data_IF_949433644115
#
_entry.id   IF_949433644115
#
_cell.length_a   1.000
_cell.length_b   1.000
_cell.length_c   1.000
_cell.angle_alpha   90.00
_cell.angle_beta   90.00
_cell.angle_gamma   90.00
#
_symmetry.space_group_name_H-M   'P 1'
#
loop_
_entity.id
_entity.type
_entity.pdbx_description
1 polymer ?
#
# COMPACT_ATOMS: atom_id res chain seq x y z
N UNK A 1 2.57 -34.59 11.78
CA UNK A 1 3.97 -33.78 11.94
C UNK A 1 3.73 -32.49 12.49
N UNK A 2 4.61 -32.10 13.85
CA UNK A 2 4.51 -30.64 14.14
C UNK A 2 5.50 -29.94 14.35
N UNK A 3 5.19 -29.00 13.00
CA UNK A 3 6.30 -28.21 13.06
C UNK A 3 6.30 -27.22 14.14
N UNK A 4 7.13 -27.14 14.86
CA UNK A 4 7.80 -26.12 15.98
C UNK A 4 8.07 -25.10 15.38
N UNK A 5 7.40 -23.87 15.83
CA UNK A 5 7.70 -22.36 15.15
C UNK A 5 8.58 -22.27 16.32
N UNK A 6 9.79 -22.01 15.39
CA UNK A 6 10.97 -21.36 16.94
C UNK A 6 10.62 -19.31 16.91
N UNK A 7 10.05 -19.05 17.58
CA UNK A 7 9.69 -17.75 17.77
C UNK A 7 11.71 -17.37 18.43
N UNK A 8 12.27 -16.34 17.53
CA UNK A 8 13.20 -15.41 17.47
C UNK A 8 13.26 -15.01 19.33
N UNK A 9 13.72 -15.25 20.27
CA UNK A 9 14.15 -14.47 21.16
C UNK A 9 15.03 -13.47 20.95
N UNK A 10 14.34 -12.26 20.58
CA UNK A 10 15.13 -10.67 20.30
C UNK A 10 15.86 -10.16 21.76
N UNK A 11 17.30 -10.75 21.87
CA UNK A 11 18.11 -10.22 22.77
C UNK A 11 17.97 -8.58 22.43
N UNK A 12 17.13 -8.07 23.13
CA UNK A 12 17.77 -6.74 23.26
C UNK A 12 18.79 -6.49 24.39
N UNK A 13 19.61 -6.00 23.64
CA UNK A 13 20.94 -4.91 23.86
C UNK A 13 20.59 -3.87 24.45
N UNK A 14 20.62 -4.38 25.72
CA UNK A 14 20.63 -2.68 26.69
C UNK A 14 21.22 -1.67 26.16
N UNK A 15 20.57 -1.00 24.99
CA UNK A 15 21.42 0.38 24.77
C UNK A 15 21.34 1.57 26.03
N UNK A 16 22.73 1.56 26.08
CA UNK A 16 22.82 2.81 26.96
C UNK A 16 21.38 4.09 26.60
N UNK A 17 20.73 4.18 27.14
CA UNK A 17 20.24 5.64 26.58
C UNK A 17 21.21 6.92 26.70
N UNK A 18 21.41 7.21 25.12
CA UNK A 18 21.54 8.19 25.10
C UNK A 18 20.43 9.48 24.31
N UNK A 19 21.29 10.65 23.79
CA UNK A 19 20.29 11.56 23.13
C UNK A 19 19.81 10.87 22.08
N UNK A 20 18.29 11.40 21.43
CA UNK A 20 18.15 10.94 20.50
C UNK A 20 18.58 11.98 19.26
N UNK A 21 19.17 11.06 18.11
CA UNK A 21 19.87 11.57 16.99
C UNK A 21 18.89 12.01 15.86
N UNK A 22 19.76 12.64 14.86
CA UNK A 22 18.64 12.12 13.43
C UNK A 22 18.35 10.70 12.79
N UNK A 23 19.89 10.54 13.03
CA UNK A 23 20.05 8.79 12.18
C UNK A 23 19.16 7.87 12.62
N UNK A 24 18.87 8.07 14.25
CA UNK A 24 18.18 7.16 15.57
C UNK A 24 16.18 7.19 14.51
N UNK A 25 16.07 8.66 14.45
CA UNK A 25 14.83 9.23 14.09
C UNK A 25 14.39 8.59 13.07
N UNK A 26 15.24 8.74 12.12
CA UNK A 26 15.23 8.35 11.09
C UNK A 26 14.53 6.75 10.16
N UNK A 27 15.87 6.26 10.78
CA UNK A 27 15.91 4.48 11.06
C UNK A 27 14.61 3.90 11.60
N UNK A 28 13.90 4.90 12.56
CA UNK A 28 12.71 4.11 13.48
C UNK A 28 11.73 4.47 12.43
N UNK A 29 11.65 4.59 11.62
CA UNK A 29 10.49 4.20 10.39
C UNK A 29 10.53 3.25 9.95
N UNK A 30 11.36 2.63 9.55
CA UNK A 30 11.85 0.97 9.22
C UNK A 30 11.34 -0.16 10.16
N UNK A 31 10.81 0.50 11.68
CA UNK A 31 10.85 -0.28 13.07
C UNK A 31 8.86 -0.54 12.61
N UNK A 32 8.34 0.34 12.27
CA UNK A 32 7.07 1.16 12.41
C UNK A 32 5.82 -0.34 12.03
N UNK A 33 5.12 -0.60 12.31
CA UNK A 33 4.47 -1.92 12.26
C UNK A 33 3.81 -1.44 10.83
N UNK A 34 3.23 -0.61 10.63
CA UNK A 34 3.28 -0.34 9.16
C UNK A 34 4.05 0.07 8.10
N UNK A 35 5.16 0.39 8.48
CA UNK A 35 6.06 0.41 7.05
C UNK A 35 6.58 -1.76 6.60
N UNK A 36 6.25 -2.16 7.98
CA UNK A 36 6.85 -3.86 7.67
C UNK A 36 5.35 -4.38 6.97
N UNK A 37 4.40 -4.40 7.29
CA UNK A 37 3.06 -4.50 6.62
C UNK A 37 3.01 -4.18 5.02
N UNK A 38 3.30 -2.79 5.09
CA UNK A 38 3.42 -2.55 3.22
C UNK A 38 4.80 -3.13 2.69
N UNK A 39 5.67 -3.67 3.60
CA UNK A 39 6.90 -4.18 2.94
C UNK A 39 6.27 -5.57 2.73
N UNK A 40 5.65 -6.40 3.75
CA UNK A 40 5.75 -7.55 3.30
C UNK A 40 4.28 -7.72 2.09
N UNK A 41 3.86 -6.38 1.99
CA UNK A 41 2.40 -6.80 0.92
C UNK A 41 3.46 -6.65 -0.51
N UNK A 42 4.13 -5.83 -0.16
CA UNK A 42 5.20 -5.72 -1.93
C UNK A 42 5.60 -7.53 -2.16
N UNK A 43 6.58 -7.83 -0.99
CA UNK A 43 7.03 -9.04 -0.95
C UNK A 43 6.20 -9.67 -1.57
N UNK A 44 5.11 -10.13 -0.92
CA UNK A 44 4.07 -11.14 -1.21
C UNK A 44 3.48 -11.01 -2.34
N UNK A 45 2.81 -9.60 -3.04
CA UNK A 45 2.42 -9.06 -4.52
C UNK A 45 4.08 -9.77 -5.36
N UNK A 46 5.04 -9.54 -5.39
CA UNK A 46 5.94 -9.83 -6.10
C UNK A 46 6.28 -11.59 -6.22
N UNK A 47 5.69 -12.21 -5.31
CA UNK A 47 6.12 -13.35 -5.70
C UNK A 47 4.75 -14.51 -6.13
N UNK A 48 4.08 -13.18 -6.81
CA UNK A 48 2.71 -14.09 -7.18
C UNK A 48 3.04 -14.17 -8.71
N UNK A 49 3.01 -15.46 -9.32
CA UNK A 49 2.81 -15.87 -10.36
C UNK A 49 1.55 -16.22 -10.94
N UNK A 50 1.12 -15.73 -11.91
CA UNK A 50 0.25 -15.97 -12.43
C UNK A 50 -0.07 -16.35 -13.85
N UNK A 51 0.64 -17.73 -13.94
CA UNK A 51 0.57 -18.71 -14.90
C UNK A 51 0.14 -19.93 -14.64
N UNK A 52 -1.15 -19.61 -14.05
CA UNK A 52 -2.14 -20.63 -14.45
C UNK A 52 -2.69 -21.40 -15.78
N UNK A 53 -2.60 -22.23 -16.41
CA UNK A 53 -3.33 -22.52 -17.90
C UNK A 53 -4.41 -23.07 -17.83
N UNK A 54 -5.25 -23.51 -16.20
CA UNK A 54 -6.63 -23.63 -16.33
C UNK A 54 -7.63 -23.27 -15.59
N UNK A 55 -8.51 -22.61 -15.60
CA UNK A 55 -9.50 -22.31 -14.73
C UNK A 55 -9.92 -22.98 -13.58
N UNK A 56 -10.44 -24.33 -14.14
CA UNK A 56 -10.58 -25.78 -13.35
C UNK A 56 -10.31 -26.23 -13.76
N UNK A 57 -10.19 -27.43 -12.53
CA UNK A 57 -9.93 -28.69 -12.80
C UNK A 57 -10.96 -29.53 -11.82
N UNK A 58 -11.80 -30.68 -11.84
CA UNK A 58 -12.96 -31.23 -11.87
C UNK A 58 -12.86 -32.53 -12.21
N UNK A 59 -13.40 -33.26 -10.91
CA UNK A 59 -13.39 -34.98 -10.98
C UNK A 59 -14.85 -34.73 -11.02
N UNK A 60 -15.45 -35.53 -11.91
CA UNK A 60 -17.15 -36.21 -11.56
C UNK A 60 -17.14 -37.35 -11.46
N UNK A 61 -18.07 -37.49 -10.63
CA UNK A 61 -18.55 -38.71 -10.83
C UNK A 61 -19.93 -38.96 -10.93
N UNK A 62 -20.58 -40.00 -11.48
CA UNK A 62 -21.51 -39.93 -12.23
C UNK A 62 -22.14 -41.48 -12.21
N UNK A 63 -23.22 -41.70 -11.31
CA UNK A 63 -23.83 -42.66 -11.24
C UNK A 63 -25.66 -42.61 -12.23
N UNK A 64 -25.38 -43.63 -13.26
CA UNK A 64 -26.80 -43.57 -13.85
C UNK A 64 -27.92 -44.38 -13.37
N UNK A 65 -28.58 -43.13 -12.57
CA UNK A 65 -30.04 -43.99 -11.87
C UNK A 65 -29.59 -44.52 -10.45
N UNK A 66 -31.03 -45.34 -10.22
CA UNK A 66 -30.58 -46.17 -8.64
C UNK A 66 -29.75 -47.13 -9.05
N UNK A 67 -29.51 -47.24 -10.26
CA UNK A 67 -28.78 -49.21 -10.54
C UNK A 67 -27.52 -48.41 -10.43
N UNK A 68 -26.63 -49.69 -9.79
CA UNK A 68 -24.91 -49.44 -10.08
C UNK A 68 -24.59 -49.88 -10.86
N UNK A 69 -25.39 -49.80 -11.96
CA UNK A 69 -24.54 -50.79 -13.57
C UNK A 69 -24.25 -50.00 -13.99
N UNK A 70 -23.90 -48.46 -14.05
CA UNK A 70 -22.89 -47.83 -14.90
C UNK A 70 -22.45 -46.47 -13.89
N UNK A 71 -21.01 -46.61 -13.86
CA UNK A 71 -20.26 -45.70 -13.20
C UNK A 71 -18.96 -44.89 -14.40
N UNK A 72 -19.84 -43.83 -14.53
CA UNK A 72 -19.02 -42.61 -14.90
C UNK A 72 -17.98 -41.38 -14.37
N UNK A 73 -16.89 -41.88 -14.79
CA UNK A 73 -15.75 -40.79 -14.19
C UNK A 73 -15.43 -40.37 -15.09
N UNK A 74 -15.37 -38.71 -15.09
CA UNK A 74 -14.60 -38.24 -15.82
C UNK A 74 -13.72 -37.05 -14.97
N UNK A 75 -12.47 -36.46 -15.79
CA UNK A 75 -11.75 -35.53 -14.99
C UNK A 75 -12.04 -34.19 -16.37
N UNK A 76 -12.48 -33.42 -15.66
CA UNK A 76 -12.90 -32.17 -16.65
C UNK A 76 -11.70 -31.14 -16.52
N UNK A 77 -11.45 -30.66 -17.71
CA UNK A 77 -10.43 -29.63 -17.32
C UNK A 77 -10.84 -28.47 -18.05
N UNK A 78 -11.02 -27.21 -17.22
CA UNK A 78 -11.44 -26.24 -17.80
C UNK A 78 -10.49 -25.14 -18.50
N UNK A 79 -9.88 -24.69 -19.63
CA UNK A 79 -9.09 -23.74 -20.32
C UNK A 79 -9.28 -22.84 -19.69
N UNK A 80 -8.65 -22.12 -19.60
CA UNK A 80 -8.77 -20.41 -19.95
C UNK A 80 -8.99 -19.60 -20.81
N UNK A 81 -9.69 -18.53 -21.19
CA UNK A 81 -10.09 -18.03 -22.18
C UNK A 81 -9.25 -17.41 -22.96
N UNK A 82 -10.01 -17.48 -24.65
CA UNK A 82 -8.75 -16.62 -25.43
C UNK A 82 -8.11 -15.76 -24.53
N UNK A 83 -6.86 -15.23 -24.66
CA UNK A 83 -6.43 -13.75 -24.26
C UNK A 83 -6.27 -13.69 -22.62
N UNK A 84 -6.88 -14.45 -21.87
CA UNK A 84 -7.20 -14.54 -20.94
C UNK A 84 -5.96 -14.58 -19.89
N UNK A 85 -4.98 -15.21 -20.12
CA UNK A 85 -3.54 -16.01 -19.69
C UNK A 85 -2.49 -15.25 -19.98
N UNK A 86 -2.91 -14.17 -21.23
CA UNK A 86 -2.03 -12.69 -21.49
C UNK A 86 -2.44 -11.49 -20.78
N UNK A 87 -3.71 -11.47 -20.63
CA UNK A 87 -4.09 -10.33 -20.05
C UNK A 87 -4.26 -10.96 -18.34
N UNK A 88 -4.25 -11.27 -17.49
CA UNK A 88 -3.95 -12.19 -16.02
C UNK A 88 -2.53 -11.67 -15.85
N UNK A 89 -1.09 -12.09 -16.79
CA UNK A 89 -0.56 -11.65 -16.51
C UNK A 89 0.59 -10.49 -16.58
N UNK A 90 -0.51 -9.73 -17.60
CA UNK A 90 -0.19 -8.16 -17.76
C UNK A 90 -0.63 -7.70 -16.28
N UNK A 91 -1.58 -7.93 -15.71
CA UNK A 91 -2.07 -7.87 -14.63
C UNK A 91 -1.76 -8.51 -13.33
N UNK A 92 -0.63 -9.01 -13.17
CA UNK A 92 0.00 -9.30 -12.07
C UNK A 92 0.92 -8.43 -12.24
N UNK A 93 2.04 -8.14 -12.88
CA UNK A 93 3.00 -7.03 -13.44
C UNK A 93 2.34 -5.96 -13.13
N UNK A 94 1.32 -5.54 -13.56
CA UNK A 94 1.14 -4.10 -13.09
C UNK A 94 0.84 -4.05 -11.66
N UNK A 95 -0.30 -4.96 -10.81
CA UNK A 95 -0.03 -5.00 -9.53
C UNK A 95 0.81 -5.23 -8.34
N UNK A 96 2.12 -5.16 -8.94
CA UNK A 96 3.64 -5.78 -8.63
C UNK A 96 3.97 -4.04 -9.12
N UNK A 97 4.12 -3.89 -10.10
CA UNK A 97 4.74 -2.31 -9.92
C UNK A 97 3.53 -1.49 -8.95
N UNK A 98 2.20 -1.29 -9.36
CA UNK A 98 1.32 -0.82 -8.27
C UNK A 98 1.50 -1.02 -6.65
N UNK A 99 2.01 -2.13 -6.50
CA UNK A 99 2.62 -2.09 -4.75
C UNK A 99 3.80 -1.65 -4.22
N UNK A 100 5.27 -1.71 -5.72
CA UNK A 100 6.28 -1.16 -5.09
C UNK A 100 5.89 -0.20 -5.53
N UNK A 101 5.42 1.01 -5.99
CA UNK A 101 5.21 2.06 -6.07
C UNK A 101 4.52 2.56 -4.49
N UNK A 102 3.52 1.66 -4.56
CA UNK A 102 2.56 2.29 -3.27
C UNK A 102 3.48 1.83 -2.03
N UNK A 103 4.83 0.83 -1.75
CA UNK A 103 5.28 0.88 -0.64
C UNK A 103 6.09 2.01 -0.58
N UNK A 104 6.79 2.70 -1.91
CA UNK A 104 7.90 3.73 -1.87
C UNK A 104 6.91 5.05 -1.36
N UNK A 105 5.48 5.06 -1.42
CA UNK A 105 4.57 6.12 -1.27
C UNK A 105 4.37 6.14 0.03
N UNK A 106 4.56 5.15 0.87
CA UNK A 106 4.16 4.77 2.09
C UNK A 106 5.32 4.92 2.82
N UNK A 107 6.58 4.55 2.53
CA UNK A 107 7.78 5.44 2.76
C UNK A 107 8.23 6.43 3.16
N UNK A 108 7.55 7.01 1.90
CA UNK A 108 7.98 8.62 1.56
C UNK A 108 6.87 9.44 3.29
N UNK A 109 5.78 9.11 3.19
CA UNK A 109 5.26 9.43 4.01
C UNK A 109 5.29 9.27 6.04
N UNK A 110 6.30 8.11 6.04
CA UNK A 110 6.60 7.75 7.42
C UNK A 110 7.81 8.51 7.44
N UNK A 111 8.88 8.73 6.83
CA UNK A 111 9.94 9.63 6.62
C UNK A 111 9.79 11.28 6.73
N UNK A 112 8.43 11.46 6.02
CA UNK A 112 8.16 12.51 5.93
C UNK A 112 7.59 13.43 7.52
N UNK A 113 6.80 11.96 8.41
CA UNK A 113 6.54 12.52 9.88
C UNK A 113 7.43 12.17 10.89
N UNK A 114 8.71 12.30 10.14
CA UNK A 114 9.99 12.15 11.36
C UNK A 114 10.86 13.12 11.25
N UNK A 115 10.60 13.37 9.52
CA UNK A 115 11.69 14.76 9.23
C UNK A 115 10.90 16.31 10.09
N UNK A 116 9.43 15.97 9.91
CA UNK A 116 8.41 16.89 10.58
C UNK A 116 8.88 17.61 11.57
N UNK A 117 8.85 16.16 11.89
CA UNK A 117 8.52 15.87 13.86
C UNK A 117 9.94 17.13 14.35
N UNK A 118 11.13 16.16 13.82
CA UNK A 118 12.48 16.60 14.10
C UNK A 118 12.33 17.93 13.77
N UNK A 119 12.29 18.32 12.23
CA UNK A 119 12.45 20.14 12.16
C UNK A 119 11.56 21.17 12.62
N UNK A 120 9.97 20.79 13.12
CA UNK A 120 9.47 20.97 14.22
C UNK A 120 9.77 21.57 15.66
N UNK A 121 10.96 20.74 15.90
CA UNK A 121 11.22 20.12 17.38
C UNK A 121 12.56 21.65 17.13
N UNK A 122 13.53 21.34 16.54
CA UNK A 122 14.61 21.60 16.23
C UNK A 122 14.37 23.51 16.35
N UNK A 123 13.41 23.82 15.36
CA UNK A 123 12.76 25.45 14.86
C UNK A 123 11.77 26.53 16.69
N UNK A 124 11.51 25.19 17.21
CA UNK A 124 10.83 25.44 18.36
C UNK A 124 11.12 25.50 19.23
N UNK A 125 12.89 25.14 18.87
CA UNK A 125 13.68 24.95 20.52
C UNK A 125 14.64 26.63 20.21
N UNK A 126 14.73 26.66 18.85
CA UNK A 126 15.42 28.32 18.79
C UNK A 126 14.57 29.19 18.50
N UNK A 127 12.75 29.03 18.31
CA UNK A 127 11.81 30.55 18.82
C UNK A 127 11.79 30.54 20.38
N UNK A 128 11.78 29.48 21.05
CA UNK A 128 11.93 29.19 22.55
C UNK A 128 12.90 30.27 23.18
N UNK A 129 14.36 30.06 22.42
CA UNK A 129 15.28 30.44 23.40
C UNK A 129 15.26 32.20 22.90
N UNK A 130 14.89 32.33 21.76
CA UNK A 130 14.52 33.94 21.53
C UNK A 130 13.90 34.68 22.70
N UNK A 131 12.21 33.62 22.69
CA UNK A 131 11.03 34.37 23.36
C UNK A 131 11.59 34.33 25.30
N UNK A 132 12.69 33.53 25.61
CA UNK A 132 13.04 34.07 26.85
C UNK A 132 14.17 35.13 26.67
N UNK A 133 14.96 35.38 25.36
CA UNK A 133 15.82 36.25 25.79
C UNK A 133 14.89 37.51 25.69
N UNK A 134 14.10 37.73 24.90
CA UNK A 134 13.38 39.04 24.90
C UNK A 134 12.09 38.91 26.18
N UNK A 135 11.92 38.19 26.67
CA UNK A 135 11.22 38.11 27.91
C UNK A 135 12.20 38.56 29.06
N UNK A 136 13.48 38.10 29.01
CA UNK A 136 14.09 39.14 30.18
C UNK A 136 14.59 40.61 29.46
N UNK A 137 14.88 40.89 28.21
CA UNK A 137 14.82 42.30 27.74
C UNK A 137 13.25 42.94 28.34
N UNK A 138 12.04 42.27 27.86
CA UNK A 138 10.99 42.97 28.42
C UNK A 138 11.15 43.33 30.63
N UNK A 139 11.28 42.21 30.52
CA UNK A 139 12.06 42.33 32.38
C UNK A 139 12.55 43.21 32.63
N UNK A 140 13.71 43.61 32.14
CA UNK A 140 14.66 44.94 32.65
C UNK A 140 14.02 46.06 31.96
N UNK A 141 13.69 46.14 31.06
CA UNK A 141 12.42 47.40 30.71
C UNK A 141 11.57 47.86 31.23
N UNK A 142 10.75 46.51 32.21
CA UNK A 142 9.73 46.93 33.45
C UNK A 142 10.64 47.53 34.46
N UNK A 143 11.67 46.97 34.81
CA UNK A 143 12.42 47.79 35.91
C UNK A 143 12.83 49.14 36.18
N UNK A 144 13.29 49.24 34.36
CA UNK A 144 13.81 50.91 34.15
C UNK A 144 12.68 51.47 34.23
N UNK A 145 11.25 51.31 33.33
CA UNK A 145 10.11 52.20 33.93
C UNK A 145 9.58 52.34 35.42
N UNK A 146 10.06 51.51 36.02
CA UNK A 146 9.81 51.48 37.53
C UNK A 146 10.64 52.47 38.14
N UNK A 147 11.57 52.54 38.10
CA UNK A 147 12.95 53.25 38.43
C UNK A 147 12.30 54.81 37.93
N UNK A 148 11.77 54.84 36.68
CA UNK A 148 11.84 56.61 36.21
C UNK A 148 9.70 56.63 36.19
N UNK A 149 9.16 56.13 37.74
CA UNK A 149 7.97 56.58 37.99
C UNK A 149 7.71 57.45 38.87
N UNK A 150 8.86 58.29 39.15
CA UNK A 150 8.56 59.66 40.16
C UNK A 150 9.14 60.59 38.76
N UNK A 151 9.94 60.05 38.16
CA UNK A 151 10.22 61.16 36.99
C UNK A 151 8.87 62.15 36.19
N UNK A 152 9.79 63.40 35.63
CA UNK A 152 8.46 63.90 34.67
C UNK A 152 8.90 63.68 33.64
N UNK A 153 9.75 62.53 33.05
CA UNK A 153 9.61 61.57 31.43
C UNK A 153 8.90 60.73 31.58
N UNK A 154 8.06 59.97 32.75
CA UNK A 154 7.61 58.85 32.85
C UNK A 154 6.15 58.76 32.28
N UNK A 155 6.11 57.84 31.22
CA UNK A 155 5.02 58.03 30.22
C UNK A 155 4.00 56.21 31.36
N UNK A 156 2.84 56.17 32.05
CA UNK A 156 2.25 55.19 32.58
C UNK A 156 2.11 54.54 31.27
N UNK A 157 1.83 54.83 30.12
CA UNK A 157 1.15 53.78 29.12
C UNK A 157 2.38 53.02 28.85
N UNK A 158 4.00 53.17 28.51
CA UNK A 158 4.76 52.42 28.15
C UNK A 158 5.30 51.31 29.64
N UNK A 159 4.81 51.60 30.36
CA UNK A 159 4.46 50.58 31.48
C UNK A 159 3.32 49.33 31.21
N UNK A 160 1.93 49.91 30.97
CA UNK A 160 1.32 49.10 30.80
C UNK A 160 1.70 48.07 29.18
N UNK A 161 1.90 48.79 28.42
CA UNK A 161 2.53 48.04 27.34
C UNK A 161 3.62 46.90 27.61
N UNK A 162 4.43 47.21 28.06
CA UNK A 162 5.67 46.48 28.63
C UNK A 162 4.86 45.23 29.53
N UNK A 163 3.74 45.52 30.91
CA UNK A 163 3.33 44.28 31.03
C UNK A 163 2.76 43.62 30.23
N UNK A 164 1.94 44.08 29.28
CA UNK A 164 1.05 43.46 28.58
C UNK A 164 1.75 42.69 27.13
N UNK A 165 2.93 42.93 26.83
CA UNK A 165 4.09 42.63 26.41
C UNK A 165 4.69 41.03 27.33
N UNK A 166 4.71 41.43 28.46
CA UNK A 166 5.45 40.22 29.23
C UNK A 166 4.30 39.31 29.72
N UNK A 167 3.43 39.55 29.37
CA UNK A 167 1.62 38.68 29.81
C UNK A 167 1.99 37.69 28.21
N UNK A 168 1.70 38.06 27.09
CA UNK A 168 1.93 37.47 26.15
C UNK A 168 3.18 36.54 26.26
N UNK A 169 4.40 37.41 25.92
CA UNK A 169 6.06 36.74 25.94
C UNK A 169 5.67 35.53 26.74
N UNK A 170 5.09 34.98 28.23
CA UNK A 170 4.81 34.50 28.93
C UNK A 170 3.78 33.24 28.54
N UNK A 171 2.94 33.48 27.99
CA UNK A 171 1.76 32.98 27.45
C UNK A 171 2.67 32.12 25.90
N UNK A 172 3.21 32.57 25.27
CA UNK A 172 3.75 32.13 24.01
C UNK A 172 4.85 30.52 24.58
N UNK A 173 5.86 31.44 25.95
CA UNK A 173 7.04 30.61 26.32
C UNK A 173 5.92 29.10 27.19
N UNK A 174 5.03 29.28 27.09
CA UNK A 174 4.20 28.20 27.96
C UNK A 174 3.62 27.14 26.92
N UNK A 175 3.12 28.12 25.52
CA UNK A 175 2.69 27.06 24.28
C UNK A 175 4.04 26.21 23.65
N UNK A 176 5.22 26.79 23.92
CA UNK A 176 6.63 26.46 23.13
C UNK A 176 6.70 25.23 23.49
N UNK A 177 6.94 25.34 25.09
CA UNK A 177 7.43 24.40 26.06
C UNK A 177 6.13 23.13 25.71
N UNK A 178 5.44 23.19 25.95
CA UNK A 178 4.01 22.51 25.97
C UNK A 178 4.34 21.88 24.36
N UNK A 179 4.31 22.55 23.57
CA UNK A 179 4.66 22.09 21.81
C UNK A 179 6.02 21.32 21.76
N UNK A 180 6.82 21.70 22.43
CA UNK A 180 8.46 21.19 22.84
C UNK A 180 7.87 19.16 23.13
N UNK A 181 7.46 19.59 24.40
CA UNK A 181 7.29 18.21 25.49
C UNK A 181 6.35 16.97 24.40
N UNK A 182 5.37 17.84 23.26
CA UNK A 182 4.07 17.03 22.98
C UNK A 182 4.98 16.11 21.47
N UNK A 183 6.08 17.03 21.10
CA UNK A 183 6.92 16.25 20.44
C UNK A 183 7.83 15.32 20.59
N UNK A 184 8.51 15.75 22.11
CA UNK A 184 9.36 14.69 22.27
C UNK A 184 8.58 13.30 22.80
N UNK A 185 7.25 13.33 23.50
CA UNK A 185 6.12 12.43 23.21
C UNK A 185 6.03 11.70 22.42
N UNK A 186 6.08 12.06 21.26
CA UNK A 186 5.11 11.69 20.12
C UNK A 186 6.76 10.76 19.48
N UNK A 187 7.96 11.07 19.42
CA UNK A 187 9.09 10.86 19.29
C UNK A 187 9.42 9.75 20.24
N UNK A 188 9.11 9.63 21.30
CA UNK A 188 9.20 8.17 22.30
C UNK A 188 8.58 7.18 21.78
N UNK A 189 7.26 7.69 20.85
CA UNK A 189 7.20 6.43 20.47
C UNK A 189 7.46 5.94 19.35
N UNK A 190 7.96 6.56 18.59
CA UNK A 190 9.30 5.79 17.74
C UNK A 190 10.39 5.42 17.88
N UNK A 191 11.03 5.91 19.46
CA UNK A 191 12.41 5.43 19.65
C UNK A 191 11.95 5.59 21.19
N UNK A 192 11.66 4.36 21.76
CA UNK A 192 11.14 4.56 23.77
C UNK A 192 12.42 5.12 24.23
N UNK A 193 13.66 4.13 24.21
CA UNK A 193 14.84 4.64 25.03
C UNK A 193 15.82 5.63 24.64
N UNK A 194 14.96 6.82 24.68
CA UNK A 194 16.69 7.92 24.71
C UNK A 194 16.27 8.69 26.12
N UNK A 195 17.32 9.46 26.47
CA UNK A 195 17.33 10.49 27.05
C UNK A 195 18.02 11.93 27.23
N UNK A 196 16.63 12.65 26.35
CA UNK A 196 16.46 13.97 26.06
C UNK A 196 16.97 14.00 24.23
N UNK A 197 16.41 15.30 23.49
CA UNK A 197 16.83 14.94 22.25
C UNK A 197 17.78 15.85 21.87
N UNK A 198 19.04 15.37 21.14
CA UNK A 198 20.23 16.49 20.43
C UNK A 198 19.55 16.32 18.64
N UNK A 199 19.04 16.94 18.70
CA UNK A 199 19.28 17.50 16.59
C UNK A 199 19.91 18.43 16.56
N UNK A 200 21.11 17.78 16.20
CA UNK A 200 21.76 18.88 15.54
C UNK A 200 21.11 20.13 14.07
N UNK A 201 20.96 21.51 14.34
CA UNK A 201 20.87 22.09 13.51
C UNK A 201 21.66 22.23 12.09
N UNK A 202 22.81 21.60 12.46
CA UNK A 202 23.90 21.55 11.24
C UNK A 202 23.49 20.70 10.26
N UNK A 203 22.83 19.55 10.83
CA UNK A 203 22.08 18.48 9.67
C UNK A 203 20.76 19.15 8.78
N UNK A 204 20.56 20.23 9.16
CA UNK A 204 19.74 20.86 8.18
C UNK A 204 20.46 21.64 7.25
N UNK A 205 19.61 21.95 5.59
CA UNK A 205 20.31 22.54 4.59
C UNK A 205 20.07 24.14 4.61
N UNK A 206 21.44 24.36 4.42
CA UNK A 206 21.21 26.14 4.58
C UNK A 206 19.87 26.60 3.39
N UNK A 207 19.59 28.04 3.43
CA UNK A 207 18.80 28.32 2.92
C UNK A 207 19.52 28.85 1.13
N UNK A 208 20.76 28.82 1.05
CA UNK A 208 21.34 28.70 -0.11
C UNK A 208 21.63 27.45 -1.05
N UNK A 209 21.58 26.20 -0.01
CA UNK A 209 21.57 25.12 -0.31
C UNK A 209 20.59 24.71 -0.68
N UNK A 210 19.37 25.03 -0.18
CA UNK A 210 17.79 25.27 -1.01
C UNK A 210 17.80 25.81 -2.24
N UNK A 211 18.01 26.80 -2.35
CA UNK A 211 18.10 27.64 -3.74
C UNK A 211 18.32 26.99 -4.57
N UNK A 212 19.72 26.41 -4.70
CA UNK A 212 20.04 25.65 -5.71
C UNK A 212 20.10 24.22 -5.53
N UNK A 213 19.34 23.63 -5.12
CA UNK A 213 18.74 22.58 -5.26
C UNK A 213 17.60 22.40 -5.93
N UNK A 214 16.82 23.76 -6.04
CA UNK A 214 15.58 24.26 -6.64
C UNK A 214 15.63 25.25 -8.14
N UNK A 215 16.71 25.49 -8.16
CA UNK A 215 17.63 26.55 -9.06
C UNK A 215 17.18 25.89 -11.22
N UNK A 216 17.65 24.46 -10.80
CA UNK A 216 17.59 24.17 -11.32
C UNK A 216 15.74 23.44 -12.19
N UNK A 217 15.09 23.59 -11.43
CA UNK A 217 13.78 23.41 -11.59
C UNK A 217 13.33 21.93 -11.14
N UNK A 218 12.03 21.75 -10.57
CA UNK A 218 11.56 19.91 -10.16
C UNK A 218 11.22 19.24 -11.29
N UNK A 219 11.89 18.83 -12.35
CA UNK A 219 11.25 17.97 -13.31
C UNK A 219 10.12 16.66 -12.81
N UNK A 220 9.21 16.57 -13.33
CA UNK A 220 8.43 15.21 -12.99
C UNK A 220 9.09 14.58 -13.80
N UNK A 221 9.59 13.05 -13.87
CA UNK A 221 8.73 11.80 -14.27
C UNK A 221 8.11 10.94 -13.87
N UNK A 222 8.94 10.20 -14.56
CA UNK A 222 7.31 8.60 -14.76
C UNK A 222 8.47 7.72 -13.09
N UNK A 223 9.14 8.19 -12.72
CA UNK A 223 9.72 7.51 -11.82
C UNK A 223 9.41 7.98 -10.58
N UNK A 224 8.69 9.18 -10.33
CA UNK A 224 8.22 9.52 -8.88
C UNK A 224 7.18 8.32 -8.19
N UNK A 225 7.51 8.22 -6.87
CA UNK A 225 6.16 7.02 -6.58
C UNK A 225 4.92 6.94 -6.96
N UNK A 226 4.53 8.38 -6.61
CA UNK A 226 3.24 9.09 -7.15
C UNK A 226 2.42 8.80 -8.39
N UNK A 227 3.36 9.18 -9.13
CA UNK A 227 3.10 8.71 -10.89
C UNK A 227 2.94 7.40 -11.17
N UNK A 228 4.57 6.58 -10.48
CA UNK A 228 3.99 5.17 -10.88
C UNK A 228 3.06 4.43 -9.87
N UNK A 229 2.96 4.99 -9.19
CA UNK A 229 1.77 4.53 -8.43
C UNK A 229 0.16 4.52 -9.13
N UNK A 230 0.11 5.42 -9.76
CA UNK A 230 -1.28 5.95 -10.74
C UNK A 230 -0.52 5.41 -12.21
N UNK A 231 0.36 5.00 -12.57
CA UNK A 231 0.71 4.26 -13.53
C UNK A 231 0.24 2.61 -13.74
N UNK A 232 0.78 2.26 -11.85
CA UNK A 232 0.50 1.11 -11.85
C UNK A 232 -1.12 0.39 -11.86
N UNK A 233 -2.10 1.70 -11.33
CA UNK A 233 -3.51 1.41 -11.13
C UNK A 233 -3.84 1.88 -12.95
N UNK A 234 -3.35 2.27 -13.62
CA UNK A 234 -3.79 2.39 -14.86
C UNK A 234 -3.46 0.84 -16.06
N UNK A 235 -2.62 0.97 -15.58
CA UNK A 235 -2.20 -0.65 -15.77
C UNK A 235 -2.92 -1.86 -15.53
N UNK A 236 -3.22 -1.44 -14.39
CA UNK A 236 -3.90 -2.53 -14.03
C UNK A 236 -5.38 -2.77 -14.26
N UNK A 237 -6.31 -1.64 -14.48
CA UNK A 237 -7.76 -1.64 -14.56
C UNK A 237 -7.37 -1.33 -16.51
N UNK A 238 -6.58 -1.28 -16.98
CA UNK A 238 -6.41 -1.92 -18.67
C UNK A 238 -6.59 -3.37 -18.97
N UNK A 239 -5.47 -3.94 -17.82
CA UNK A 239 -5.69 -5.50 -18.09
C UNK A 239 -6.96 -6.53 -17.51
N UNK A 240 -7.71 -5.37 -16.58
CA UNK A 240 -9.06 -6.31 -16.20
C UNK A 240 -9.89 -5.78 -16.90
N UNK A 241 -9.88 -4.77 -17.76
CA UNK A 241 -10.62 -4.62 -18.73
C UNK A 241 -10.07 -5.52 -20.00
N UNK A 242 -8.97 -5.98 -20.22
CA UNK A 242 -8.90 -6.77 -21.36
C UNK A 242 -9.23 -7.92 -20.78
N UNK A 243 -8.88 -8.62 -19.15
CA UNK A 243 -9.46 -10.02 -18.91
C UNK A 243 -10.93 -10.31 -19.30
N UNK A 244 -12.12 -9.51 -18.82
CA UNK A 244 -13.40 -9.29 -18.45
C UNK A 244 -13.59 -9.21 -20.21
N UNK A 245 -13.16 -9.18 -21.21
CA UNK A 245 -13.59 -9.15 -22.61
C UNK A 245 -13.04 -10.77 -22.96
N UNK A 246 -11.53 -10.91 -22.34
CA UNK A 246 -10.97 -12.40 -23.01
C UNK A 246 -11.57 -13.45 -22.00
N UNK A 247 -12.83 -13.21 -21.20
CA UNK A 247 -13.82 -14.48 -20.14
C UNK A 247 -14.76 -14.36 -20.82
N UNK A 248 -15.03 -13.54 -21.81
CA UNK A 248 -16.27 -13.27 -22.83
C UNK A 248 -15.86 -14.01 -24.17
N UNK A 249 -14.84 -14.51 -24.20
CA UNK A 249 -14.27 -15.30 -25.58
C UNK A 249 -13.65 -17.05 -24.87
N UNK A 250 -14.91 -17.74 -24.33
CA UNK A 250 -15.06 -18.83 -23.85
C UNK A 250 -15.17 -19.87 -25.37
N UNK A 251 -14.55 -20.41 -26.30
CA UNK A 251 -14.72 -20.80 -27.15
C UNK A 251 -14.90 -22.50 -26.58
N UNK A 252 -13.47 -22.62 -25.79
CA UNK A 252 -13.91 -24.23 -25.08
C UNK A 252 -14.37 -24.31 -24.00
N UNK A 253 -15.48 -24.82 -23.54
CA UNK A 253 -16.01 -24.72 -22.26
C UNK A 253 -15.35 -25.68 -21.30
N UNK A 254 -15.17 -26.69 -22.12
CA UNK A 254 -14.27 -27.64 -20.86
C UNK A 254 -14.15 -29.17 -22.22
N UNK A 255 -12.46 -29.84 -21.49
CA UNK A 255 -11.95 -30.72 -21.80
C UNK A 255 -12.16 -31.52 -21.17
N UNK A 256 -12.86 -32.94 -21.06
CA UNK A 256 -13.20 -33.91 -20.41
C UNK A 256 -12.53 -35.09 -20.60
N UNK A 257 -11.73 -35.97 -19.86
CA UNK A 257 -11.14 -36.97 -20.25
C UNK A 257 -12.45 -38.10 -19.37
N UNK A 258 -12.64 -39.37 -19.60
CA UNK A 258 -13.42 -40.22 -18.82
C UNK A 258 -13.38 -41.70 -19.01
N UNK A 259 -13.98 -42.17 -18.15
CA UNK A 259 -13.90 -43.87 -17.76
C UNK A 259 -14.88 -44.10 -17.65
N UNK A 260 -15.53 -44.69 -18.47
CA UNK A 260 -17.29 -45.57 -18.23
C UNK A 260 -16.95 -47.16 -17.95
N UNK A 261 -17.63 -47.57 -16.66
CA UNK A 261 -17.37 -48.81 -15.92
C UNK A 261 -19.11 -49.18 -16.33
N UNK A 262 -19.51 -49.82 -17.01
CA UNK A 262 -20.38 -50.25 -17.32
C UNK A 262 -20.62 -51.78 -16.41
N UNK A 263 -21.14 -52.08 -15.38
CA UNK A 263 -21.15 -53.09 -14.81
C UNK A 263 -23.05 -53.32 -15.11
N UNK A 264 -23.01 -54.55 -16.36
CA UNK A 264 -23.80 -55.08 -16.45
C UNK A 264 -24.94 -55.90 -15.05
N UNK A 265 -25.54 -55.58 -14.61
CA UNK A 265 -26.12 -56.13 -13.90
C UNK A 265 -26.80 -57.63 -14.19
N UNK A 266 -26.37 -58.83 -13.64
CA UNK A 266 -26.68 -60.12 -13.80
C UNK A 266 -28.68 -60.05 -13.93
N UNK A 267 -29.28 -59.29 -14.84
CA UNK A 267 -30.72 -58.95 -14.88
C UNK A 267 -31.00 -60.61 -15.34
N UNK A 268 -31.43 -61.45 -14.19
CA UNK A 268 -32.12 -62.41 -14.42
C UNK A 268 -33.34 -61.87 -15.24
N UNK A 269 -33.44 -62.97 -16.27
CA UNK A 269 -34.41 -63.09 -17.39
C UNK A 269 -35.02 -64.28 -17.36
N UNK A 270 -36.25 -63.92 -16.85
CA UNK A 270 -37.41 -65.07 -17.05
C UNK A 270 -36.92 -65.85 -18.64
N UNK A 271 -36.72 -66.70 -18.91
CA UNK A 271 -36.58 -67.40 -20.60
C UNK A 271 -37.40 -68.63 -20.56
N UNK A 272 -38.13 -68.71 -21.14
CA UNK A 272 -38.98 -69.75 -21.87
C UNK A 272 -38.35 -70.92 -22.17
N UNK A 273 -37.45 -71.60 -21.23
CA UNK A 273 -37.14 -73.24 -21.73
C UNK A 273 -38.16 -74.17 -22.14
N UNK A 274 -37.92 -75.12 -22.99
CA UNK A 274 -38.22 -75.93 -23.39
C UNK A 274 -37.47 -77.18 -23.28
N UNK A 275 -37.99 -78.52 -23.10
CA UNK A 275 -36.54 -80.15 -23.47
C UNK A 275 -35.61 -80.00 -23.99
N UNK A 276 -35.67 -79.71 -24.75
CA UNK A 276 -34.53 -79.36 -25.92
C UNK A 276 -33.32 -78.42 -25.32
N UNK A 277 -34.10 -77.21 -24.36
CA UNK A 277 -32.63 -76.39 -24.10
C UNK A 277 -32.04 -77.00 -22.49
N UNK A 278 -32.95 -77.39 -21.88
CA UNK A 278 -32.23 -77.79 -21.23
C UNK A 278 -31.60 -79.48 -20.81
N UNK A 279 -32.34 -80.25 -22.05
CA UNK A 279 -31.64 -81.32 -21.63
C UNK A 279 -30.49 -82.06 -23.66
N UNK A 280 -30.97 -81.23 -24.11
CA UNK A 280 -30.36 -81.50 -25.58
C UNK A 280 -28.96 -80.67 -25.92
N UNK A 281 -29.17 -79.22 -25.84
CA UNK A 281 -27.74 -78.26 -25.76
C UNK A 281 -26.85 -78.43 -24.89
N UNK A 282 -27.13 -78.61 -23.96
CA UNK A 282 -26.41 -78.61 -22.62
C UNK A 282 -26.32 -77.34 -22.40
N UNK A 283 -26.72 -76.15 -22.83
CA UNK A 283 -26.34 -74.97 -22.33
C UNK A 283 -27.50 -74.21 -21.61
N UNK A 284 -28.39 -74.97 -20.84
CA UNK A 284 -29.26 -74.81 -20.09
C UNK A 284 -29.22 -76.02 -18.82
N UNK A 285 -28.46 -76.78 -18.75
CA UNK A 285 -28.51 -77.58 -18.27
C UNK A 285 -28.60 -77.76 -16.38
N UNK A 286 -27.91 -76.49 -16.24
CA UNK A 286 -27.55 -76.36 -14.58
C UNK A 286 -29.19 -75.57 -14.44
N UNK A 287 -30.25 -75.25 -15.43
CA UNK A 287 -31.48 -74.90 -14.80
C UNK A 287 -31.80 -76.25 -14.50
N UNK A 288 -31.69 -77.68 -14.80
CA UNK A 288 -32.70 -78.33 -14.96
C UNK A 288 -33.05 -79.10 -13.87
N UNK A 289 -33.03 -78.24 -12.45
CA UNK A 289 -34.11 -78.71 -11.60
C UNK A 289 -35.20 -78.02 -11.30
N UNK A 290 -35.12 -76.78 -11.81
CA UNK A 290 -35.85 -75.97 -11.97
C UNK A 290 -37.07 -75.88 -12.87
N UNK A 291 -36.34 -76.34 -14.13
CA UNK A 291 -37.46 -76.82 -15.18
C UNK A 291 -38.21 -77.90 -15.46
N UNK A 292 -37.59 -79.15 -14.12
CA UNK A 292 -38.30 -80.24 -14.26
C UNK A 292 -39.21 -79.85 -12.78
N UNK A 293 -38.82 -79.05 -11.96
CA UNK A 293 -39.85 -78.68 -10.74
C UNK A 293 -41.16 -77.81 -11.15
N UNK A 294 -40.69 -77.01 -12.27
CA UNK A 294 -41.97 -76.94 -12.71
C UNK A 294 -42.95 -77.38 -14.37
N UNK A 295 -42.47 -78.24 -14.96
CA UNK A 295 -43.01 -79.09 -15.53
C UNK A 295 -43.22 -80.30 -15.37
N UNK A 296 -42.65 -80.87 -14.02
CA UNK A 296 -42.59 -82.84 -13.70
C UNK A 296 -41.94 -82.90 -14.62
N UNK A 297 -41.57 -82.71 -16.04
CA UNK A 297 -40.44 -83.49 -17.13
C UNK A 297 -38.87 -83.59 -16.68
N UNK A 298 -38.89 -84.95 -17.14
CA UNK A 298 -37.34 -85.74 -16.23
C UNK A 298 -36.74 -85.97 -17.38
N UNK A 299 -37.06 -85.83 -18.76
CA UNK A 299 -36.42 -86.56 -19.74
C UNK A 299 -37.12 -85.67 -21.35
N UNK A 300 -36.02 -85.94 -22.41
CA UNK A 300 -36.56 -85.02 -23.37
C UNK A 300 -37.37 -85.89 -24.17
N UNK A 301 -37.56 -87.55 -24.32
CA UNK A 301 -38.23 -88.04 -25.01
C UNK A 301 -39.84 -88.10 -24.62
N UNK A 302 -40.20 -87.76 -22.98
CA UNK A 302 -41.86 -87.56 -22.79
C UNK A 302 -41.85 -85.59 -22.24
N UNK A 303 -41.04 -84.89 -22.98
CA UNK A 303 -42.07 -83.48 -22.56
C UNK A 303 -41.85 -82.75 -23.51
N UNK A 304 -43.14 -82.06 -23.33
CA UNK A 304 -44.17 -81.35 -24.47
C UNK A 304 -44.09 -79.87 -24.04
N UNK A 305 -43.69 -80.08 -22.26
CA UNK A 305 -43.62 -78.48 -21.34
C UNK A 305 -42.77 -77.79 -21.91
N UNK A 306 -43.12 -76.36 -21.46
CA UNK A 306 -42.35 -75.28 -21.38
C UNK A 306 -42.48 -74.25 -20.01
N UNK A 307 -41.50 -74.07 -19.21
CA UNK A 307 -41.19 -73.36 -18.46
C UNK A 307 -40.65 -72.09 -18.71
N UNK A 308 -40.97 -70.76 -17.83
CA UNK A 308 -40.07 -69.89 -17.44
C UNK A 308 -39.66 -70.02 -16.68
N UNK A 309 -38.10 -70.28 -16.87
CA UNK A 309 -36.79 -69.87 -16.09
C UNK A 309 -36.40 -69.21 -15.98
N UNK A 310 -35.55 -68.34 -14.45
CA UNK A 310 -34.88 -67.58 -14.05
C UNK A 310 -33.46 -67.84 -14.68
N UNK A 311 -33.34 -67.51 -15.60
CA UNK A 311 -31.42 -67.48 -16.51
C UNK A 311 -30.86 -66.16 -16.55
N UNK A 312 -29.64 -66.46 -15.82
CA UNK A 312 -28.79 -65.45 -16.28
C UNK A 312 -28.42 -65.02 -17.17
N UNK A 313 -28.44 -63.78 -18.08
CA UNK A 313 -28.54 -63.03 -19.52
C UNK A 313 -27.13 -63.42 -19.63
N UNK A 314 -26.23 -64.77 -20.06
CA UNK A 314 -25.33 -65.12 -20.65
C UNK A 314 -24.74 -64.70 -21.55
N UNK A 315 -25.60 -64.07 -22.61
CA UNK A 315 -25.07 -63.62 -24.09
C UNK A 315 -24.67 -61.78 -23.93
N UNK A 316 -25.10 -61.35 -22.54
CA UNK A 316 -24.34 -59.78 -22.07
C UNK A 316 -23.71 -59.80 -21.29
N UNK A 317 -22.98 -60.77 -21.09
CA UNK A 317 -21.40 -59.93 -19.69
C UNK A 317 -20.76 -59.40 -20.84
N UNK A 318 -20.87 -58.43 -21.12
CA UNK A 318 -19.68 -57.58 -22.34
C UNK A 318 -19.77 -56.14 -20.85
N UNK A 319 -18.82 -56.52 -20.06
CA UNK A 319 -18.09 -55.07 -19.51
C UNK A 319 -18.11 -54.61 -20.66
N UNK A 320 -18.34 -53.38 -20.82
CA UNK A 320 -18.31 -52.49 -21.92
C UNK A 320 -17.67 -51.22 -21.17
N UNK A 321 -15.91 -51.89 -20.87
CA UNK A 321 -14.92 -50.17 -20.13
C UNK A 321 -14.48 -49.65 -21.79
N UNK A 322 -15.37 -48.17 -21.28
CA UNK A 322 -15.12 -47.34 -22.38
C UNK A 322 -14.47 -46.31 -22.31
N UNK A 323 -13.78 -45.64 -22.47
CA UNK A 323 -12.70 -44.64 -22.80
C UNK A 323 -13.48 -43.52 -23.40
N UNK A 324 -13.75 -42.43 -22.97
CA UNK A 324 -14.39 -41.25 -23.93
C UNK A 324 -13.87 -39.68 -23.45
N UNK A 325 -13.25 -38.94 -24.71
CA UNK A 325 -13.19 -37.45 -24.44
C UNK A 325 -14.29 -36.90 -24.92
N UNK A 326 -14.52 -35.88 -24.11
CA UNK A 326 -15.63 -34.76 -24.28
C UNK A 326 -15.21 -33.27 -24.71
N UNK A 327 -15.24 -33.06 -25.88
CA UNK A 327 -15.04 -31.65 -25.83
C UNK A 327 -16.08 -30.95 -26.15
N UNK A 328 -16.50 -29.95 -25.12
CA UNK A 328 -17.42 -28.91 -25.66
C UNK A 328 -16.85 -27.39 -26.20
N UNK A 329 -17.67 -27.07 -26.99
CA UNK A 329 -17.34 -25.96 -27.99
C UNK A 329 -18.22 -24.84 -27.86
N UNK A 330 -17.78 -23.98 -27.58
CA UNK A 330 -19.43 -22.99 -27.91
C UNK A 330 -19.07 -21.96 -28.83
N UNK A 331 -20.00 -22.19 -30.23
CA UNK A 331 -20.14 -21.43 -31.24
C UNK A 331 -20.17 -19.96 -31.34
N UNK A 332 -19.59 -19.02 -31.71
CA UNK A 332 -19.54 -17.76 -31.29
C UNK A 332 -20.38 -16.92 -32.03
N UNK A 333 -21.20 -17.69 -32.90
CA UNK A 333 -22.59 -17.06 -33.88
C UNK A 333 -23.17 -16.35 -33.61
N UNK A 334 -23.78 -16.17 -31.96
CA UNK A 334 -24.79 -15.86 -31.39
C UNK A 334 -24.63 -15.28 -30.17
N UNK A 335 -22.97 -14.63 -29.97
CA UNK A 335 -22.80 -13.69 -28.92
C UNK A 335 -21.95 -12.57 -29.72
N UNK A 336 -22.56 -11.49 -29.91
CA UNK A 336 -21.69 -10.65 -30.66
C UNK A 336 -20.68 -9.96 -29.56
N UNK A 337 -19.50 -10.30 -29.61
CA UNK A 337 -18.82 -9.47 -28.54
C UNK A 337 -18.33 -8.20 -28.74
N UNK A 338 -19.28 -7.62 -29.77
CA UNK A 338 -18.88 -6.12 -29.90
C UNK A 338 -19.08 -5.34 -28.46
N UNK A 339 -20.01 -4.96 -28.08
CA UNK A 339 -20.29 -4.32 -26.96
C UNK A 339 -19.47 -4.45 -25.50
N UNK A 340 -18.96 -5.63 -25.61
CA UNK A 340 -17.24 -5.69 -24.88
C UNK A 340 -16.27 -5.34 -25.09
N UNK A 341 -16.03 -5.70 -26.40
CA UNK A 341 -14.68 -5.00 -27.29
C UNK A 341 -15.11 -3.10 -26.79
N UNK A 342 -16.23 -2.53 -27.22
CA UNK A 342 -16.65 -1.59 -26.98
C UNK A 342 -16.63 -0.55 -25.40
N UNK A 343 -16.97 -1.95 -24.51
CA UNK A 343 -16.40 -1.43 -22.95
C UNK A 343 -15.16 -1.35 -22.87
N UNK A 344 -14.55 -2.63 -23.01
CA UNK A 344 -12.76 -2.79 -22.75
C UNK A 344 -12.22 -0.98 -23.41
N UNK A 345 -12.40 -0.76 -24.62
CA UNK A 345 -11.96 0.89 -25.21
C UNK A 345 -12.30 1.73 -24.62
N UNK A 346 -13.69 2.19 -23.90
CA UNK A 346 -14.17 2.77 -23.23
C UNK A 346 -13.29 2.83 -21.36
N UNK A 347 -13.60 1.76 -20.74
CA UNK A 347 -12.56 1.34 -19.64
C UNK A 347 -10.85 1.91 -20.00
N UNK A 348 -10.46 1.24 -20.99
CA UNK A 348 -8.96 1.98 -21.40
C UNK A 348 -8.86 3.66 -21.05
N UNK A 349 -10.02 4.18 -22.07
CA UNK A 349 -9.55 5.61 -22.39
C UNK A 349 -9.85 6.25 -21.30
N UNK A 350 -11.03 5.82 -19.80
CA UNK A 350 -11.04 6.30 -18.76
C UNK A 350 -10.13 5.99 -17.80
N UNK A 351 -9.33 5.03 -17.85
CA UNK A 351 -8.21 4.81 -17.34
C UNK A 351 -7.04 5.21 -17.87
N UNK A 352 -6.60 5.66 -18.96
CA UNK A 352 -5.83 6.97 -19.49
C UNK A 352 -5.95 8.27 -18.94
N UNK A 353 -7.67 8.53 -18.90
CA UNK A 353 -8.01 10.15 -18.87
C UNK A 353 -7.13 10.15 -17.40
N UNK A 354 -7.38 9.10 -16.35
CA UNK A 354 -7.62 9.42 -14.86
C UNK A 354 -5.77 9.39 -14.43
N UNK A 355 -5.17 8.47 -14.99
CA UNK A 355 -3.74 8.76 -15.00
C UNK A 355 -3.14 10.30 -15.48
N UNK A 356 -3.63 10.58 -16.67
CA UNK A 356 -3.15 12.40 -17.32
C UNK A 356 -3.17 12.82 -16.29
N UNK A 357 -4.56 12.99 -16.01
CA UNK A 357 -5.03 13.80 -14.75
C UNK A 357 -4.28 13.79 -13.48
N UNK A 358 -4.06 12.86 -12.94
CA UNK A 358 -3.00 12.78 -11.63
C UNK A 358 -2.04 13.03 -11.76
N UNK A 359 -0.91 12.70 -13.60
CA UNK A 359 0.16 13.25 -13.55
C UNK A 359 0.13 15.19 -13.84
N UNK A 360 -1.50 15.16 -14.27
CA UNK A 360 -1.21 17.27 -14.19
C UNK A 360 -1.37 17.93 -12.44
N UNK A 361 -1.92 16.87 -12.37
CA UNK A 361 -2.11 17.36 -10.86
C UNK A 361 -0.78 17.00 -10.11
N UNK A 362 -0.16 16.20 -9.89
CA UNK A 362 1.04 16.06 -9.22
C UNK A 362 2.21 17.46 -10.16
N UNK A 363 1.93 17.37 -11.34
CA UNK A 363 2.99 17.87 -11.66
C UNK A 363 2.57 19.58 -11.50
N UNK A 364 1.38 20.20 -11.40
CA UNK A 364 1.24 21.36 -10.85
C UNK A 364 1.37 21.39 -9.22
N UNK A 365 1.35 20.76 -8.57
CA UNK A 365 1.16 20.81 -7.20
C UNK A 365 2.52 20.54 -6.96
N UNK A 366 4.22 20.02 -7.17
CA UNK A 366 5.17 20.07 -7.17
C UNK A 366 5.59 21.38 -8.06
N UNK A 367 5.17 22.19 -8.85
CA UNK A 367 5.57 23.61 -9.63
C UNK A 367 5.02 24.67 -8.97
N UNK A 368 3.69 24.63 -8.11
CA UNK A 368 3.30 25.63 -7.47
C UNK A 368 4.24 25.36 -5.82
N UNK A 369 4.50 24.26 -5.28
CA UNK A 369 5.47 23.93 -3.99
C UNK A 369 6.66 24.37 -3.89
N UNK A 370 7.40 24.28 -5.10
CA UNK A 370 8.86 24.83 -5.39
C UNK A 370 8.98 26.22 -5.47
N UNK A 371 8.29 27.11 -6.23
CA UNK A 371 7.95 28.55 -6.73
C UNK A 371 7.87 29.14 -5.00
N UNK A 372 6.77 28.54 -3.77
CA UNK A 372 6.58 28.88 -2.73
C UNK A 372 7.52 28.98 -1.63
N UNK A 373 7.97 28.07 -1.87
CA UNK A 373 9.49 27.81 -1.56
C UNK A 373 10.42 28.62 -1.85
N UNK A 374 10.60 29.04 -3.02
CA UNK A 374 11.60 30.22 -3.55
C UNK A 374 11.17 31.67 -2.87
N UNK A 375 10.18 31.79 -3.37
CA UNK A 375 8.96 33.19 -2.72
C UNK A 375 9.94 33.04 -1.29
N UNK A 376 9.23 32.21 -0.29
CA UNK A 376 9.59 32.28 0.95
C UNK A 376 11.24 32.49 1.65
N UNK A 377 11.74 31.77 -0.07
CA UNK A 377 13.29 31.73 1.13
C UNK A 377 13.90 33.39 0.22
N UNK A 378 13.05 33.91 -0.68
CA UNK A 378 12.86 35.59 -1.09
C UNK A 378 12.66 36.22 0.11
N UNK A 379 11.61 36.04 0.67
CA UNK A 379 11.33 36.87 1.81
C UNK A 379 11.99 36.61 3.33
N UNK A 380 12.91 35.74 3.03
CA UNK A 380 13.89 35.12 4.36
C UNK A 380 15.22 36.21 3.84
N UNK A 381 15.48 35.95 2.88
CA UNK A 381 16.89 36.77 2.40
C UNK A 381 16.34 38.65 3.13
N UNK A 382 15.19 39.09 2.23
CA UNK A 382 14.85 40.02 2.89
C UNK A 382 15.10 40.43 4.67
N UNK A 383 14.35 39.67 4.97
CA UNK A 383 14.54 39.55 6.25
C UNK A 383 15.74 39.40 7.37
N UNK A 384 16.61 38.58 6.65
CA UNK A 384 17.57 38.73 7.01
C UNK A 384 18.71 39.80 6.97
N UNK A 385 18.80 40.07 5.69
CA UNK A 385 19.43 41.92 5.75
C UNK A 385 18.93 42.85 6.25
N UNK A 386 17.63 43.02 6.68
CA UNK A 386 17.14 44.04 7.79
C UNK A 386 17.63 43.98 8.87
N UNK A 387 17.80 42.36 9.64
CA UNK A 387 18.24 41.95 10.75
C UNK A 387 19.76 42.21 10.73
N UNK A 388 20.50 42.08 9.64
CA UNK A 388 21.77 42.75 9.87
C UNK A 388 21.78 43.75 9.53
N UNK A 389 21.16 44.48 9.20
CA UNK A 389 21.62 46.18 9.43
C UNK A 389 21.43 46.64 10.86
N UNK A 390 20.24 46.28 11.55
CA UNK A 390 19.66 46.49 12.74
C UNK A 390 20.66 46.18 13.53
N UNK A 391 21.40 44.42 13.61
CA UNK A 391 22.33 44.20 14.69
C UNK A 391 23.49 44.83 13.99
N UNK A 392 23.75 45.05 13.00
CA UNK A 392 25.14 45.74 12.42
C UNK A 392 25.94 46.73 14.01
N UNK A 393 26.95 46.10 14.54
CA UNK A 393 27.66 46.69 15.57
C UNK A 393 27.78 47.94 16.19
N UNK A 394 27.86 48.62 14.53
CA UNK A 394 28.04 49.91 14.23
C UNK A 394 26.74 50.82 15.03
N UNK A 395 25.47 50.60 14.51
CA UNK A 395 24.51 51.34 14.60
C UNK A 395 24.10 51.38 16.31
N UNK A 396 24.21 50.06 17.20
CA UNK A 396 23.93 49.69 18.40
C UNK A 396 25.30 50.33 18.96
N UNK A 397 26.06 50.38 18.79
CA UNK A 397 27.35 51.06 19.17
C UNK A 397 27.25 52.42 19.51
N UNK A 398 27.13 53.14 18.18
CA UNK A 398 26.86 54.70 17.81
C UNK A 398 25.70 55.05 18.63
N UNK A 399 24.55 53.72 18.71
CA UNK A 399 23.60 54.62 19.02
C UNK A 399 23.37 54.64 21.11
N UNK A 400 24.07 53.49 21.44
CA UNK A 400 24.65 53.48 23.03
C UNK A 400 25.53 54.96 23.00
N UNK A 401 26.44 55.21 22.30
CA UNK A 401 27.40 56.32 22.23
C UNK A 401 26.59 57.86 22.36
N UNK A 402 25.69 57.79 21.81
CA UNK A 402 24.89 59.11 21.49
C UNK A 402 23.67 59.30 21.95
N UNK A 403 22.76 58.14 22.30
CA UNK A 403 21.58 57.81 22.97
C UNK A 403 22.03 58.54 24.88
N UNK A 404 22.87 58.75 24.84
CA UNK A 404 23.61 59.92 26.22
C UNK A 404 22.64 59.19 27.53
N UNK A 405 22.81 57.86 27.44
CA UNK A 405 22.11 57.20 29.01
C UNK A 405 20.60 56.93 28.82
N UNK A 406 19.90 56.95 27.86
CA UNK A 406 18.39 56.69 28.02
C UNK A 406 18.86 54.97 27.99
N UNK A 407 18.48 54.12 28.96
CA UNK A 407 18.68 53.03 29.12
C UNK A 407 17.23 52.19 28.19
N UNK A 408 15.96 52.85 28.02
CA UNK A 408 15.16 52.18 27.49
C UNK A 408 15.18 52.13 25.82
N UNK A 409 16.33 53.22 25.38
CA UNK A 409 16.54 53.28 23.71
C UNK A 409 16.79 52.06 23.34
N UNK A 410 18.37 51.64 24.42
CA UNK A 410 19.02 50.45 24.17
C UNK A 410 18.17 49.10 23.96
N UNK A 411 17.37 48.88 25.00
CA UNK A 411 16.36 47.86 25.37
C UNK A 411 15.24 47.67 23.90
N UNK A 412 14.61 49.11 24.11
CA UNK A 412 14.22 49.09 22.66
C UNK A 412 14.69 48.60 20.87
N UNK A 413 15.66 48.87 21.07
CA UNK A 413 16.61 48.38 20.04
C UNK A 413 17.36 47.14 20.34
N UNK A 414 17.59 46.47 21.45
CA UNK A 414 17.32 44.98 21.73
C UNK A 414 16.12 44.38 21.21
N UNK A 415 15.01 44.73 21.70
CA UNK A 415 13.86 43.39 21.24
C UNK A 415 13.54 44.10 20.03
N UNK A 416 13.87 45.00 19.14
CA UNK A 416 13.64 44.75 17.38
C UNK A 416 14.27 44.22 16.57
N UNK A 417 15.87 43.97 17.40
CA UNK A 417 16.84 42.98 16.88
C UNK A 417 16.14 41.66 17.29
N UNK A 418 15.85 41.02 18.50
CA UNK A 418 15.15 40.15 18.29
C UNK A 418 14.23 39.79 17.98
N UNK A 419 13.11 40.52 17.81
CA UNK A 419 11.96 39.96 17.20
C UNK A 419 12.29 40.14 15.58
N UNK A 420 13.40 40.73 14.86
CA UNK A 420 13.36 40.37 13.68
C UNK A 420 14.38 39.15 13.43
N UNK A 421 15.17 38.69 14.02
CA UNK A 421 15.95 37.37 14.50
C UNK A 421 14.44 36.52 14.31
N UNK A 422 13.58 36.87 15.59
CA UNK A 422 12.51 35.34 15.70
C UNK A 422 11.63 35.66 14.10
N UNK A 423 11.03 36.40 13.50
CA UNK A 423 10.79 36.61 12.38
C UNK A 423 11.28 36.07 11.02
N UNK A 424 12.79 36.04 11.02
CA UNK A 424 13.42 35.26 10.56
C UNK A 424 13.38 33.58 11.00
N UNK A 425 13.67 33.59 11.84
CA UNK A 425 13.13 31.81 12.39
C UNK A 425 11.88 31.01 12.23
N UNK A 426 11.04 32.55 12.68
CA UNK A 426 9.37 31.99 11.66
C UNK A 426 9.71 31.66 10.15
N UNK A 427 10.24 32.50 9.84
CA UNK A 427 10.10 31.85 7.80
C UNK A 427 11.16 30.92 7.46
N UNK A 428 12.24 30.50 8.03
CA UNK A 428 13.13 29.29 8.02
C UNK A 428 12.43 28.24 8.51
N UNK A 429 11.12 27.95 9.49
CA UNK A 429 10.38 27.41 9.32
C UNK A 429 9.45 26.87 8.44
N UNK A 430 8.75 27.71 8.13
CA UNK A 430 7.56 27.90 7.24
C UNK A 430 8.31 27.41 5.35
N UNK A 431 10.05 28.08 5.07
CA UNK A 431 10.41 27.20 4.44
C UNK A 431 10.58 25.58 4.64
N UNK A 432 10.69 25.01 5.67
CA UNK A 432 11.43 23.39 5.80
C UNK A 432 10.10 22.87 5.95
N UNK A 433 9.04 23.07 6.03
CA UNK A 433 7.84 22.94 6.13
C UNK A 433 7.50 22.70 4.15
N UNK A 434 7.05 23.58 3.60
CA UNK A 434 7.24 23.46 2.45
C UNK A 434 7.79 22.32 1.52
N UNK A 435 9.07 22.98 1.56
CA UNK A 435 10.05 22.07 0.98
C UNK A 435 10.20 20.17 1.13
N UNK A 436 9.74 20.22 2.83
CA UNK A 436 9.57 18.67 3.05
C UNK A 436 8.36 18.24 2.20
N UNK A 437 6.85 19.15 2.12
CA UNK A 437 5.65 18.68 1.61
C UNK A 437 6.37 18.43 -0.24
N UNK A 438 7.06 19.50 -0.89
CA UNK A 438 7.73 19.21 -2.29
C UNK A 438 8.78 18.22 -2.16
N UNK A 439 9.42 17.27 -1.43
CA UNK A 439 9.98 16.31 -1.25
C UNK A 439 9.58 15.42 -1.02
N UNK A 440 8.28 14.96 -0.36
CA UNK A 440 7.35 14.06 -0.33
C UNK A 440 6.88 13.92 -1.53
N UNK A 441 6.30 15.15 -2.51
CA UNK A 441 5.88 14.59 -3.72
C UNK A 441 6.46 14.82 -4.61
N UNK A 442 7.86 14.93 -4.82
CA UNK A 442 8.27 14.92 -5.83
C UNK A 442 9.50 13.44 -5.25
N UNK A 443 8.74 12.71 -4.58
CA UNK A 443 9.32 11.83 -4.32
C UNK A 443 10.47 11.44 -3.94
N UNK A 444 11.14 12.44 -3.29
CA UNK A 444 12.71 12.86 -2.25
C UNK A 444 12.99 12.06 -1.45
N UNK A 445 12.24 11.77 -0.53
CA UNK A 445 12.25 10.84 0.41
C UNK A 445 12.00 9.46 0.19
N UNK A 446 11.63 8.57 -1.06
CA UNK A 446 11.12 7.31 -1.17
C UNK A 446 12.71 7.39 -1.60
N UNK A 447 13.59 7.85 -2.29
CA UNK A 447 14.71 7.51 -2.53
C UNK A 447 15.56 6.79 -1.20
N UNK A 448 16.19 5.72 -2.01
CA UNK A 448 17.17 4.85 -0.74
C UNK A 448 18.41 5.04 -1.27
N UNK A 449 19.17 4.87 -0.02
CA UNK A 449 20.74 4.69 0.05
C UNK A 449 21.24 6.71 0.71
N UNK A 450 20.16 7.29 0.40
CA UNK A 450 20.23 8.96 0.54
C UNK A 450 20.52 8.85 2.67
N UNK A 451 21.28 9.62 2.99
CA UNK A 451 21.68 9.69 4.29
C UNK A 451 21.42 10.93 4.89
N UNK A 452 21.04 11.90 3.90
CA UNK A 452 20.31 13.29 4.24
C UNK A 452 19.42 13.74 3.06
N UNK A 453 17.94 12.90 3.14
CA UNK A 453 16.99 13.51 2.41
C UNK A 453 16.46 14.91 2.16
N UNK A 454 16.97 15.86 2.79
CA UNK A 454 16.60 17.11 3.54
C UNK A 454 17.62 18.23 2.26
N UNK A 455 19.00 17.36 1.98
CA UNK A 455 20.25 17.57 1.42
C UNK A 455 20.29 17.08 -0.17
N UNK A 456 20.09 16.32 -0.50
CA UNK A 456 20.15 14.97 -1.54
C UNK A 456 18.96 14.21 -2.06
N UNK A 457 17.70 14.54 -1.49
CA UNK A 457 16.52 14.30 -2.14
C UNK A 457 16.29 14.74 -3.61
N UNK A 458 16.40 15.92 -3.46
CA UNK A 458 15.95 16.21 -5.06
C UNK A 458 17.10 16.44 -5.85
N UNK A 459 18.21 15.47 -5.71
CA UNK A 459 19.49 15.78 -6.61
C UNK A 459 19.77 14.66 -7.15
#
# INVERSE_FOLDING_TARGET
MRLFAALPVMLSAAAIAGPLTWDQLIKSAENEPRYQAAQKRAEATSSMQGTKLWDKMELRYKLDGFSFAKHDFELRVTPKSFGEGSANREGYEAAKNYEQARFAVERSLMLYDRYERGVRYVLRKKINEINKQLMQVNADRIEVLHMKAGSAAFNPEDLMSALEKGAALKADLLADSTALRDAELKMKNWVPDFDGVDLDTAFLPTMEELEQNLAGGVTVDENFPQIAMARGKRDSDIAKAKEDVAKGRDYISHIGIGYSLEIESLMEKYKTLDASDVYGTGQYADFRSDFESETGCKSMLNCTGTADVLVPDQDNRKTADKFFVNLAVRLPFFDSNKDSDLRQQVATLDAESDYLDEVRDISQKVARLSEEVLALIGQWKVQKEYAEQVNASGFMEQFARDAGSDPLLLLRAKESSLESDMKAVKLEYDIFLQYLALLDYAGGLARQGVANHLREGLK
#
